data_IF_016001838282
#
_entry.id   IF_016001838282
#
_cell.length_a   1.000
_cell.length_b   1.000
_cell.length_c   1.000
_cell.angle_alpha   90.00
_cell.angle_beta   90.00
_cell.angle_gamma   90.00
#
_symmetry.space_group_name_H-M   'P 1'
#
loop_
_entity.id
_entity.type
_entity.pdbx_description
1 polymer ?
#
# COMPACT_ATOMS: atom_id res chain seq x y z
N UNK A 1 47.32 13.65 -31.90
CA UNK A 1 48.01 12.22 -30.73
C UNK A 1 48.10 11.36 -31.95
N UNK A 2 48.85 10.47 -31.98
CA UNK A 2 49.17 9.10 -32.39
C UNK A 2 47.84 8.15 -32.28
N UNK A 3 47.15 7.34 -32.75
CA UNK A 3 46.38 6.54 -32.38
C UNK A 3 46.72 5.41 -31.00
N UNK A 4 46.34 5.94 -30.04
CA UNK A 4 47.05 4.88 -28.62
C UNK A 4 47.30 5.07 -27.68
N UNK A 5 47.27 6.88 -28.01
CA UNK A 5 48.11 7.64 -26.80
C UNK A 5 46.98 8.19 -25.47
N UNK A 6 47.06 7.52 -24.56
CA UNK A 6 46.48 8.18 -23.32
C UNK A 6 46.96 8.94 -22.34
N UNK A 7 46.14 9.99 -22.15
CA UNK A 7 46.90 11.45 -21.42
C UNK A 7 45.68 11.07 -19.63
N UNK A 8 46.42 11.25 -19.08
CA UNK A 8 46.23 11.06 -17.62
C UNK A 8 46.05 12.39 -16.69
N UNK A 9 45.31 13.55 -16.47
CA UNK A 9 45.25 14.58 -15.85
C UNK A 9 44.94 14.41 -14.41
N UNK A 10 45.66 14.43 -13.29
CA UNK A 10 44.97 13.80 -12.16
C UNK A 10 45.36 15.44 -11.48
N UNK A 11 43.90 15.83 -10.82
CA UNK A 11 44.19 17.45 -10.36
C UNK A 11 43.02 17.16 -8.46
N UNK A 12 44.08 17.02 -7.62
CA UNK A 12 43.68 16.67 -6.54
C UNK A 12 43.29 15.15 -6.28
N UNK A 13 41.70 14.92 -6.02
CA UNK A 13 41.15 13.97 -5.94
C UNK A 13 40.13 13.63 -6.71
N UNK A 14 40.19 14.31 -8.19
CA UNK A 14 39.51 13.94 -9.79
C UNK A 14 40.71 13.29 -10.61
N UNK A 15 39.91 12.40 -11.38
CA UNK A 15 41.28 12.05 -12.41
C UNK A 15 40.40 11.91 -13.74
N UNK A 16 41.04 12.38 -14.32
CA UNK A 16 40.48 12.34 -15.97
C UNK A 16 41.51 11.40 -16.97
N UNK A 17 40.91 10.87 -17.66
CA UNK A 17 41.82 9.51 -18.12
C UNK A 17 41.18 9.87 -19.96
N UNK A 18 42.19 10.91 -20.85
CA UNK A 18 41.65 10.67 -22.07
C UNK A 18 42.50 9.99 -22.42
N UNK A 19 41.64 9.08 -23.96
CA UNK A 19 42.46 8.19 -24.76
C UNK A 19 41.66 8.37 -25.96
N UNK A 20 42.54 7.54 -27.41
CA UNK A 20 41.46 7.35 -28.82
C UNK A 20 41.70 6.03 -28.81
N UNK A 21 40.21 5.90 -28.79
CA UNK A 21 39.86 4.19 -29.38
C UNK A 21 40.71 3.84 -30.43
N UNK A 22 40.42 2.32 -30.95
CA UNK A 22 41.07 1.75 -31.98
C UNK A 22 40.12 2.37 -33.35
N UNK A 23 39.28 2.71 -32.88
CA UNK A 23 38.23 3.00 -34.29
C UNK A 23 38.42 5.04 -34.12
N UNK A 24 39.50 5.46 -34.09
CA UNK A 24 39.80 6.93 -33.86
C UNK A 24 38.67 7.74 -32.74
N UNK A 25 37.85 7.44 -32.24
CA UNK A 25 36.72 8.34 -31.34
C UNK A 25 37.78 8.91 -30.19
N UNK A 26 37.10 9.75 -29.70
CA UNK A 26 37.89 10.26 -28.16
C UNK A 26 36.91 9.89 -27.12
N UNK A 27 37.67 8.85 -26.09
CA UNK A 27 36.99 8.32 -25.17
C UNK A 27 37.19 9.29 -23.71
N UNK A 28 36.44 9.66 -23.12
CA UNK A 28 36.78 10.92 -21.79
C UNK A 28 36.23 10.07 -20.70
N UNK A 29 37.13 9.34 -19.63
CA UNK A 29 36.92 8.86 -18.47
C UNK A 29 37.02 10.11 -17.56
N UNK A 30 36.19 10.55 -16.54
CA UNK A 30 36.12 11.67 -15.30
C UNK A 30 36.03 10.51 -13.88
N UNK A 31 36.89 10.77 -13.16
CA UNK A 31 36.49 9.64 -11.98
C UNK A 31 36.99 10.81 -10.74
N UNK A 32 36.14 10.94 -10.25
CA UNK A 32 36.01 12.02 -8.90
C UNK A 32 35.56 11.34 -7.55
N UNK A 33 37.07 10.39 -7.43
CA UNK A 33 36.85 10.06 -5.36
C UNK A 33 36.06 10.98 -4.71
N UNK A 34 35.32 12.27 -4.58
CA UNK A 34 34.21 12.73 -3.94
C UNK A 34 32.88 12.07 -3.85
N UNK A 35 33.12 11.67 -5.36
CA UNK A 35 31.49 11.19 -5.80
C UNK A 35 31.64 9.84 -4.99
N UNK A 36 32.57 8.53 -5.30
CA UNK A 36 33.08 6.90 -4.86
C UNK A 36 33.09 7.04 -3.09
N UNK A 37 32.96 8.31 -2.18
CA UNK A 37 33.45 8.30 -1.55
C UNK A 37 31.68 8.86 -1.15
N UNK A 38 30.97 9.78 -1.11
CA UNK A 38 29.44 9.92 -1.42
C UNK A 38 28.33 8.44 -1.53
N UNK A 39 29.00 7.57 -2.70
CA UNK A 39 28.13 6.27 -2.75
C UNK A 39 28.44 5.77 -1.59
N UNK A 40 29.65 5.05 -1.00
CA UNK A 40 29.80 4.35 -0.06
C UNK A 40 29.38 4.79 1.13
N UNK A 41 29.09 6.08 1.43
CA UNK A 41 28.35 6.74 2.74
C UNK A 41 27.45 6.29 2.58
N UNK A 42 26.09 7.02 1.42
CA UNK A 42 25.11 6.34 1.13
C UNK A 42 24.79 5.00 1.20
N UNK A 43 25.79 4.80 0.73
CA UNK A 43 24.85 3.08 1.08
C UNK A 43 25.26 2.26 2.48
N UNK A 44 26.49 2.82 3.12
CA UNK A 44 25.95 2.70 4.73
C UNK A 44 25.09 2.96 5.59
N UNK A 45 24.65 4.04 4.91
CA UNK A 45 23.16 4.53 5.81
C UNK A 45 22.26 4.10 5.32
N UNK A 46 21.96 3.56 4.01
CA UNK A 46 20.78 2.94 3.64
C UNK A 46 21.30 1.94 4.26
N UNK A 47 21.88 0.82 4.48
CA UNK A 47 21.85 -0.61 5.44
C UNK A 47 21.70 -0.34 6.81
N UNK A 48 21.75 0.82 7.47
CA UNK A 48 21.74 1.01 8.71
C UNK A 48 20.38 1.80 9.22
N UNK A 49 19.27 1.97 8.30
CA UNK A 49 18.05 2.36 8.16
C UNK A 49 17.38 0.95 8.10
N UNK A 50 17.81 0.25 6.91
CA UNK A 50 17.49 -1.32 6.71
C UNK A 50 17.73 -1.49 8.27
N UNK A 51 18.68 -2.02 8.75
CA UNK A 51 18.89 -2.56 9.72
C UNK A 51 17.55 -2.35 11.41
N UNK A 52 17.50 -1.04 11.19
CA UNK A 52 16.24 -0.45 12.08
C UNK A 52 14.97 -1.08 11.95
N UNK A 53 14.59 -0.73 10.32
CA UNK A 53 13.57 -1.22 10.26
C UNK A 53 12.92 -2.82 10.09
N UNK A 54 14.23 -3.51 9.67
CA UNK A 54 14.44 -4.98 9.66
C UNK A 54 13.93 -5.60 11.09
N UNK A 55 14.19 -4.75 12.55
CA UNK A 55 14.42 -5.17 14.01
C UNK A 55 12.80 -4.62 14.15
N UNK A 56 12.49 -3.46 13.47
CA UNK A 56 11.31 -2.81 13.89
C UNK A 56 10.07 -3.53 13.46
N UNK A 57 10.07 -4.29 12.26
CA UNK A 57 9.35 -5.45 11.48
C UNK A 57 9.23 -6.71 12.14
N UNK A 58 10.19 -7.50 12.13
CA UNK A 58 10.00 -8.32 13.33
C UNK A 58 8.85 -8.16 14.38
N UNK A 59 8.78 -7.14 14.90
CA UNK A 59 6.96 -6.69 15.50
C UNK A 59 6.30 -6.92 14.55
N UNK A 60 5.11 -7.87 14.17
CA UNK A 60 4.59 -7.84 13.35
C UNK A 60 3.09 -6.49 13.56
N UNK A 61 3.35 -5.34 12.93
CA UNK A 61 2.08 -4.48 12.98
C UNK A 61 0.91 -4.78 14.59
N UNK A 62 0.97 -4.55 15.77
CA UNK A 62 -0.31 -4.84 16.18
C UNK A 62 -1.58 -4.99 15.22
N UNK A 63 -1.89 -6.35 15.02
CA UNK A 63 -2.67 -6.52 14.44
C UNK A 63 -4.09 -5.80 15.46
N UNK A 64 -4.39 -4.69 14.73
CA UNK A 64 -5.66 -4.08 14.87
C UNK A 64 -6.97 -5.08 14.60
N UNK A 65 -6.93 -6.13 15.30
CA UNK A 65 -8.17 -6.64 15.53
C UNK A 65 -8.84 -5.74 15.84
N UNK A 66 -9.54 -4.92 15.32
CA UNK A 66 -10.88 -4.54 15.78
C UNK A 66 -12.00 -5.53 15.46
N UNK A 67 -12.13 -5.89 16.80
CA UNK A 67 -12.80 -6.70 17.06
C UNK A 67 -14.54 -6.05 16.81
N UNK A 68 -15.00 -6.68 15.75
CA UNK A 68 -16.36 -6.16 15.60
C UNK A 68 -17.27 -5.33 16.99
N UNK A 69 -17.02 -4.75 17.64
CA UNK A 69 -18.42 -4.08 18.22
C UNK A 69 -19.09 -4.90 18.58
N UNK A 70 -19.42 -5.64 19.73
CA UNK A 70 -20.86 -6.49 19.93
C UNK A 70 -21.88 -5.22 20.01
N UNK A 71 -21.82 -4.29 19.88
CA UNK A 71 -22.73 -2.76 19.73
C UNK A 71 -23.03 -3.10 18.21
N UNK A 72 -22.41 -3.10 17.14
CA UNK A 72 -23.14 -3.42 15.68
C UNK A 72 -23.58 -4.44 15.35
N UNK A 73 -23.47 -5.67 15.99
CA UNK A 73 -24.48 -6.91 15.87
C UNK A 73 -25.99 -6.32 16.54
N UNK A 74 -25.94 -5.81 17.61
CA UNK A 74 -27.19 -5.44 18.50
C UNK A 74 -28.30 -4.62 17.34
N UNK A 75 -27.70 -3.77 16.59
CA UNK A 75 -28.53 -2.90 15.61
C UNK A 75 -28.55 -3.16 14.25
N UNK A 76 -27.65 -4.37 14.12
CA UNK A 76 -28.21 -5.06 12.74
C UNK A 76 -29.44 -6.29 13.27
N UNK A 77 -29.15 -6.84 14.17
CA UNK A 77 -30.26 -7.73 14.32
C UNK A 77 -31.45 -7.07 14.95
N UNK A 78 -31.44 -5.94 15.91
CA UNK A 78 -32.59 -5.02 15.98
C UNK A 78 -33.42 -4.45 14.85
N UNK A 79 -33.04 -4.15 14.09
CA UNK A 79 -33.31 -3.38 12.37
C UNK A 79 -34.23 -4.74 11.77
N UNK A 80 -33.43 -6.01 11.50
CA UNK A 80 -34.17 -7.39 11.09
C UNK A 80 -35.28 -7.59 11.67
N UNK A 81 -34.99 -7.73 13.03
CA UNK A 81 -36.48 -7.99 14.61
C UNK A 81 -37.75 -6.94 13.93
N UNK A 82 -37.54 -6.00 14.03
CA UNK A 82 -38.71 -4.62 13.54
C UNK A 82 -39.08 -5.10 12.17
N UNK A 83 -38.58 -4.81 11.34
CA UNK A 83 -38.77 -5.46 10.10
C UNK A 83 -39.50 -6.85 10.10
N UNK A 84 -39.37 -7.90 10.61
CA UNK A 84 -40.07 -9.09 10.73
C UNK A 84 -41.62 -8.91 11.31
N UNK A 85 -41.36 -8.14 12.38
CA UNK A 85 -42.53 -7.68 13.27
C UNK A 85 -44.03 -6.48 12.45
N UNK A 86 -42.97 -5.74 11.74
CA UNK A 86 -43.79 -5.10 11.07
C UNK A 86 -44.50 -5.68 9.79
N UNK A 87 -43.48 -6.57 8.63
CA UNK A 87 -44.45 -7.25 8.03
C UNK A 87 -45.13 -8.51 8.80
N UNK A 88 -45.22 -8.70 9.60
CA UNK A 88 -46.07 -9.82 10.11
C UNK A 88 -47.92 -8.93 10.58
N UNK A 89 -47.43 -7.75 10.90
CA UNK A 89 -48.74 -7.29 11.21
C UNK A 89 -49.49 -6.58 10.31
N UNK A 90 -48.50 -6.38 9.17
CA UNK A 90 -49.74 -6.26 7.55
C UNK A 90 -50.16 -7.29 7.55
N UNK A 91 -49.46 -8.00 7.38
CA UNK A 91 -50.19 -9.46 6.82
C UNK A 91 -51.16 -9.94 7.71
N UNK A 92 -50.83 -10.15 8.71
CA UNK A 92 -51.78 -10.11 9.74
C UNK A 92 -53.21 -9.03 9.63
N UNK A 93 -52.92 -7.84 9.71
CA UNK A 93 -53.99 -7.40 9.09
C UNK A 93 -54.98 -7.71 8.02
N UNK A 94 -54.21 -7.66 6.66
CA UNK A 94 -54.97 -8.00 5.41
C UNK A 94 -55.67 -9.05 5.70
N UNK A 95 -54.70 -10.11 6.25
CA UNK A 95 -55.57 -11.53 6.79
C UNK A 95 -56.76 -10.97 7.27
N UNK A 96 -56.67 -10.81 8.64
CA UNK A 96 -58.52 -9.99 9.04
C UNK A 96 -59.09 -9.31 8.41
N UNK A 97 -58.54 -8.16 7.68
CA UNK A 97 -59.67 -7.59 6.76
C UNK A 97 -60.66 -8.99 5.88
N UNK A 98 -59.64 -9.58 5.35
CA UNK A 98 -60.28 -10.54 4.32
C UNK A 98 -61.11 -11.28 4.90
N UNK A 99 -60.92 -12.33 6.45
CA UNK A 99 -61.97 -12.96 6.81
C UNK A 99 -62.94 -12.43 7.61
N UNK A 100 -63.18 -10.54 7.70
CA UNK A 100 -64.24 -10.64 8.01
C UNK A 100 -64.90 -9.58 7.07
N UNK A 101 -64.51 -9.70 5.98
CA UNK A 101 -65.18 -9.74 5.22
C UNK A 101 -65.64 -10.91 4.33
N UNK A 102 -65.59 -11.81 4.54
CA UNK A 102 -66.34 -13.14 4.72
C UNK A 102 -67.17 -13.36 5.11
N UNK A 103 -67.03 -12.87 6.52
CA UNK A 103 -67.97 -13.28 7.55
C UNK A 103 -68.86 -12.37 7.24
N UNK A 104 -68.73 -11.13 6.77
CA UNK A 104 -70.27 -10.07 6.52
C UNK A 104 -70.87 -10.40 5.42
N UNK A 105 -70.31 -11.01 4.48
CA UNK A 105 -71.01 -11.88 3.25
C UNK A 105 -71.63 -13.04 3.69
N UNK A 106 -71.28 -13.78 4.51
CA UNK A 106 -72.08 -14.97 4.96
C UNK A 106 -73.22 -15.15 5.86
N UNK A 107 -73.19 -13.45 6.27
CA UNK A 107 -74.38 -13.24 7.28
C UNK A 107 -75.61 -12.16 6.96
N UNK A 108 -75.74 -12.24 5.16
CA UNK A 108 -76.90 -11.66 4.33
C UNK A 108 -77.21 -12.65 3.25
#
# INVERSE_FOLDING_TARGET
MPPGASFTAREGQAALEVGIDGEGNLQVESTCDSLARRCIVLETELTRLNSQQLEEKETPPPKLVREPTGWQWFWIHTGRILSAVLALSVVGRVIKRRLNGKYTNQKQ
#
